data_IF_656407935424
#
_entry.id   IF_656407935424
#
_cell.length_a   1.000
_cell.length_b   1.000
_cell.length_c   1.000
_cell.angle_alpha   90.00
_cell.angle_beta   90.00
_cell.angle_gamma   90.00
#
_symmetry.space_group_name_H-M   'P 1'
#
loop_
_entity.id
_entity.type
_entity.pdbx_description
1 polymer ?
#
# COMPACT_ATOMS: atom_id res chain seq x y z
N UNK A 1 17.57 10.24 -14.00
CA UNK A 1 16.31 10.84 -15.08
C UNK A 1 15.20 11.15 -14.23
N UNK A 2 14.81 12.89 -15.01
CA UNK A 2 13.89 13.86 -14.71
C UNK A 2 12.40 13.00 -14.32
N UNK A 3 11.31 12.78 -13.23
CA UNK A 3 9.97 12.53 -12.88
C UNK A 3 9.55 12.82 -14.19
N UNK A 4 9.43 14.01 -15.04
CA UNK A 4 9.46 14.80 -16.14
C UNK A 4 9.46 13.72 -17.35
N UNK A 5 10.30 12.94 -17.68
CA UNK A 5 10.79 12.20 -19.01
C UNK A 5 10.24 11.25 -17.98
N UNK A 6 10.03 10.63 -17.03
CA UNK A 6 9.23 8.91 -16.66
C UNK A 6 7.69 9.24 -16.74
N UNK A 7 7.22 10.71 -16.48
CA UNK A 7 5.57 10.37 -16.96
C UNK A 7 5.26 10.23 -18.10
N UNK A 8 5.65 11.03 -19.20
CA UNK A 8 5.69 10.84 -20.72
C UNK A 8 5.87 9.72 -21.41
N UNK A 9 6.55 8.85 -20.47
CA UNK A 9 7.12 7.17 -20.76
C UNK A 9 5.97 6.50 -20.65
N UNK A 10 5.00 7.02 -19.86
CA UNK A 10 3.75 6.14 -19.47
C UNK A 10 2.75 5.79 -20.83
N UNK A 11 1.84 4.68 -20.65
CA UNK A 11 0.57 4.60 -21.18
C UNK A 11 -0.31 5.67 -20.94
N UNK A 12 -1.04 6.32 -21.63
CA UNK A 12 -2.34 7.55 -21.61
C UNK A 12 -2.99 7.08 -20.68
N UNK A 13 -3.36 5.67 -19.89
CA UNK A 13 -4.23 5.39 -19.09
C UNK A 13 -3.84 5.25 -17.93
N UNK A 14 -2.06 5.24 -17.77
CA UNK A 14 -1.00 5.58 -16.48
C UNK A 14 -1.03 7.09 -16.16
N UNK A 15 -1.12 7.73 -17.25
CA UNK A 15 -0.99 9.33 -17.32
C UNK A 15 -2.28 9.62 -16.83
N UNK A 16 -3.54 9.50 -17.33
CA UNK A 16 -5.21 9.60 -16.69
C UNK A 16 -5.19 9.48 -15.12
N UNK A 17 -4.93 8.14 -14.48
CA UNK A 17 -4.64 7.94 -13.28
C UNK A 17 -4.21 8.24 -12.82
N UNK A 18 -3.01 8.98 -12.30
CA UNK A 18 -2.01 9.77 -11.87
C UNK A 18 -2.35 11.15 -11.89
N UNK A 19 -3.15 11.79 -12.94
CA UNK A 19 -3.41 13.50 -12.57
C UNK A 19 -4.64 13.43 -11.99
N UNK A 20 -5.43 12.03 -12.35
CA UNK A 20 -6.95 12.01 -11.87
C UNK A 20 -6.64 11.94 -10.00
N UNK A 21 -5.76 11.46 -9.63
CA UNK A 21 -5.46 10.82 -8.31
C UNK A 21 -4.81 12.36 -7.89
N UNK A 22 -3.56 13.21 -8.84
CA UNK A 22 -3.58 14.39 -8.19
C UNK A 22 -4.09 15.24 -8.10
N UNK A 23 -5.33 15.78 -9.12
CA UNK A 23 -6.08 16.73 -8.89
C UNK A 23 -7.14 16.31 -7.88
N UNK A 24 -7.21 15.37 -7.29
CA UNK A 24 -7.70 14.52 -5.70
C UNK A 24 -7.07 15.45 -5.06
N UNK A 25 -6.27 16.18 -4.89
CA UNK A 25 -5.10 16.63 -3.58
C UNK A 25 -6.04 17.42 -2.47
N UNK A 26 -6.59 17.91 -2.65
CA UNK A 26 -7.58 18.66 -1.82
C UNK A 26 -8.95 17.59 -0.81
N UNK A 27 -9.32 16.71 -1.70
CA UNK A 27 -9.93 15.57 -1.27
C UNK A 27 -8.95 14.14 -0.04
N UNK A 28 -7.82 14.89 -0.55
CA UNK A 28 -6.66 14.04 0.27
C UNK A 28 -6.12 14.32 1.75
N UNK A 29 -6.90 16.47 1.82
CA UNK A 29 -6.23 17.00 2.59
C UNK A 29 -4.82 17.54 2.38
N UNK A 30 -4.29 17.57 1.21
CA UNK A 30 -3.46 18.36 0.84
C UNK A 30 -3.72 20.02 0.52
N UNK A 31 -2.72 20.87 0.53
CA UNK A 31 -2.65 22.08 0.13
C UNK A 31 -2.24 22.37 -1.72
N UNK A 32 -2.01 21.85 -2.25
CA UNK A 32 -1.69 22.02 -3.30
C UNK A 32 -1.07 20.47 -4.37
N UNK A 33 -1.60 20.51 -5.26
CA UNK A 33 -1.52 19.12 -6.40
C UNK A 33 -0.14 18.84 -6.60
N UNK A 34 0.73 20.16 -6.06
CA UNK A 34 2.24 19.84 -5.81
C UNK A 34 3.06 19.31 -5.01
N UNK A 35 2.14 19.00 -3.93
CA UNK A 35 2.45 18.66 -2.61
C UNK A 35 3.02 17.09 -2.66
N UNK A 36 3.92 16.67 -3.41
CA UNK A 36 4.14 15.36 -3.71
C UNK A 36 3.92 14.75 -2.07
N UNK A 37 4.96 15.61 -1.17
CA UNK A 37 5.01 14.89 0.50
C UNK A 37 3.57 14.52 1.13
N UNK A 38 2.71 15.36 0.93
CA UNK A 38 1.30 15.56 1.37
C UNK A 38 0.56 14.21 0.87
N UNK A 39 0.50 14.53 -0.61
CA UNK A 39 -0.20 13.36 -1.28
C UNK A 39 0.49 11.84 -0.79
N UNK A 40 1.93 11.67 -0.77
CA UNK A 40 2.48 10.53 -0.48
C UNK A 40 2.38 10.03 0.62
N UNK A 41 1.81 10.81 1.51
CA UNK A 41 1.47 10.34 3.04
C UNK A 41 0.19 10.05 3.01
N UNK A 42 -0.29 10.08 2.08
CA UNK A 42 -1.88 9.75 2.08
C UNK A 42 -1.82 8.44 1.29
N UNK A 43 -1.92 6.71 2.15
CA UNK A 43 -2.26 5.63 1.67
C UNK A 43 -3.45 6.02 0.29
N UNK A 44 -4.73 6.93 0.47
CA UNK A 44 -5.25 6.54 -0.49
C UNK A 44 -4.82 6.97 -2.16
N UNK A 45 -4.15 8.12 -1.75
CA UNK A 45 -3.25 8.20 -3.11
C UNK A 45 -3.00 7.15 -3.98
N UNK A 46 -1.73 6.10 -3.11
CA UNK A 46 -1.49 5.01 -3.81
C UNK A 46 -2.40 4.17 -4.18
N UNK A 47 -3.87 3.88 -3.22
CA UNK A 47 -4.71 3.25 -3.98
C UNK A 47 -5.30 3.15 -4.91
N UNK A 48 -5.58 4.69 -4.68
CA UNK A 48 -6.79 5.34 -5.84
C UNK A 48 -5.73 4.99 -7.59
N UNK A 49 -4.57 5.73 -7.19
CA UNK A 49 -3.35 5.48 -8.38
C UNK A 49 -3.73 3.31 -8.77
N UNK A 50 -3.44 2.75 -8.21
CA UNK A 50 -3.29 1.48 -8.70
C UNK A 50 -4.39 0.62 -9.00
N UNK A 51 -5.69 1.62 -8.56
CA UNK A 51 -7.00 0.60 -8.48
C UNK A 51 -7.60 1.06 -9.68
N UNK A 52 -7.58 2.74 -9.95
CA UNK A 52 -7.37 3.33 -11.23
C UNK A 52 -6.48 2.50 -12.66
N UNK A 53 -5.57 2.41 -12.38
CA UNK A 53 -4.31 1.75 -13.13
C UNK A 53 -4.73 0.59 -13.95
N UNK A 54 -5.20 -0.41 -12.79
CA UNK A 54 -5.94 -1.99 -13.00
C UNK A 54 -7.31 -1.52 -14.07
N UNK A 55 -8.24 -0.97 -13.35
CA UNK A 55 -9.66 -0.53 -13.99
C UNK A 55 -9.42 0.34 -15.67
N UNK A 56 -8.50 0.54 -15.71
CA UNK A 56 -8.50 1.94 -16.99
C UNK A 56 -7.39 1.10 -17.90
N UNK A 57 -6.06 0.58 -17.60
CA UNK A 57 -5.56 -0.29 -18.19
C UNK A 57 -5.60 -1.39 -19.29
N UNK A 58 -6.96 -2.07 -18.37
CA UNK A 58 -7.89 -2.97 -19.06
C UNK A 58 -6.32 -4.23 -19.51
N UNK A 59 -6.34 -4.60 -19.93
CA UNK A 59 -5.74 -5.81 -20.60
C UNK A 59 -4.51 -5.47 -21.14
N UNK A 60 -3.86 -4.46 -20.36
CA UNK A 60 -1.88 -3.79 -21.02
C UNK A 60 -1.79 -3.88 -19.37
N UNK A 61 -1.66 -4.98 -19.03
CA UNK A 61 -0.52 -5.10 -17.63
C UNK A 61 0.11 -4.41 -17.38
N UNK A 62 1.20 -4.57 -18.66
CA UNK A 62 2.35 -3.50 -18.66
C UNK A 62 2.28 -2.42 -17.90
N UNK A 63 0.67 -1.60 -18.97
CA UNK A 63 0.85 -0.33 -18.51
C UNK A 63 0.00 -0.04 -17.24
N UNK A 64 -0.45 -1.04 -16.34
CA UNK A 64 -0.43 -0.76 -15.73
C UNK A 64 0.39 -0.69 -14.32
N UNK A 65 1.31 -1.70 -14.33
CA UNK A 65 2.16 -2.09 -13.13
C UNK A 65 3.52 -0.73 -13.76
N UNK A 66 3.99 -0.50 -15.19
CA UNK A 66 4.37 0.88 -14.98
C UNK A 66 3.98 1.85 -14.61
N UNK A 67 2.81 2.53 -14.36
CA UNK A 67 2.01 3.49 -13.48
C UNK A 67 1.74 3.13 -12.22
N UNK A 68 2.01 2.40 -11.77
CA UNK A 68 2.20 1.87 -10.13
C UNK A 68 3.52 2.01 -9.87
N UNK A 69 4.58 2.14 -10.94
CA UNK A 69 6.05 1.88 -10.52
C UNK A 69 6.56 3.49 -10.31
N UNK A 70 5.58 4.47 -11.49
CA UNK A 70 5.93 6.02 -11.17
C UNK A 70 5.56 6.45 -10.67
N UNK A 71 4.16 6.21 -9.81
CA UNK A 71 3.39 6.66 -8.34
C UNK A 71 4.61 6.07 -7.37
N UNK A 72 5.49 5.68 -7.05
CA UNK A 72 6.35 5.00 -5.95
C UNK A 72 7.44 5.89 -6.61
N UNK A 73 7.81 6.17 -7.63
CA UNK A 73 9.06 6.72 -8.01
C UNK A 73 8.76 8.36 -7.72
N UNK A 74 7.35 8.95 -8.02
CA UNK A 74 7.41 9.96 -7.60
C UNK A 74 7.38 10.46 -6.36
N UNK A 75 6.81 9.66 -5.36
CA UNK A 75 7.00 9.56 -3.84
C UNK A 75 8.13 9.49 -3.18
N UNK A 76 9.11 8.56 -4.16
CA UNK A 76 9.87 8.23 -3.62
C UNK A 76 11.01 9.75 -4.45
N UNK A 77 11.37 10.57 -4.90
CA UNK A 77 11.66 11.94 -5.10
C UNK A 77 10.79 13.30 -4.52
N UNK A 78 9.77 13.09 -3.91
CA UNK A 78 9.27 13.98 -2.89
C UNK A 78 9.73 15.06 -1.69
N UNK A 79 11.22 14.03 -1.32
CA UNK A 79 12.12 15.16 -0.99
C UNK A 79 12.33 13.88 0.28
N UNK A 80 13.76 13.39 1.01
CA UNK A 80 13.30 12.87 2.08
C UNK A 80 12.87 12.28 3.12
N UNK A 81 11.79 11.60 3.32
CA UNK A 81 11.09 10.65 3.69
C UNK A 81 12.45 9.61 4.38
N UNK A 82 12.77 9.60 5.10
CA UNK A 82 13.07 8.73 6.55
C UNK A 82 12.03 7.67 6.07
N UNK A 83 11.46 6.90 5.56
CA UNK A 83 10.66 5.87 6.04
C UNK A 83 10.46 5.41 7.35
N UNK A 84 10.26 6.18 8.28
CA UNK A 84 9.88 5.66 9.48
C UNK A 84 8.40 5.13 8.84
N UNK A 85 8.17 4.24 8.42
CA UNK A 85 6.99 3.75 8.32
C UNK A 85 6.32 4.20 9.35
N UNK A 86 5.50 5.06 9.96
CA UNK A 86 5.18 4.87 10.69
C UNK A 86 3.74 4.62 9.69
N UNK A 87 3.55 3.41 10.83
CA UNK A 87 2.69 2.20 10.68
C UNK A 87 1.22 2.75 11.46
N UNK A 88 0.39 3.55 10.49
CA UNK A 88 -0.43 3.89 10.99
C UNK A 88 -1.22 3.03 11.47
N UNK A 89 -0.94 3.11 13.42
CA UNK A 89 -0.85 1.75 13.93
C UNK A 89 -2.21 0.80 13.74
N UNK A 90 -2.87 -0.29 14.19
CA UNK A 90 -3.72 -0.82 14.12
C UNK A 90 -4.90 -0.24 13.96
N UNK A 91 -4.89 0.40 15.29
CA UNK A 91 -6.20 1.56 15.57
C UNK A 91 -6.84 2.47 14.13
N UNK A 92 -5.95 2.59 12.86
CA UNK A 92 -6.37 2.98 11.86
C UNK A 92 -7.25 2.50 11.08
N UNK A 93 -6.83 0.76 10.95
CA UNK A 93 -7.85 0.26 10.49
C UNK A 93 -9.28 0.65 11.02
N UNK A 94 -10.62 0.42 9.67
CA UNK A 94 -11.97 0.13 10.50
C UNK A 94 -11.82 -1.70 11.14
N UNK A 95 -13.17 -1.47 12.00
CA UNK A 95 -12.79 -2.38 13.59
C UNK A 95 -12.79 -4.10 12.39
N UNK A 96 -13.26 -4.38 11.59
CA UNK A 96 -13.00 -5.10 10.62
C UNK A 96 -11.97 -5.64 10.24
N UNK A 97 -10.97 -4.58 9.63
CA UNK A 97 -9.58 -4.69 9.17
C UNK A 97 -8.69 -4.95 10.60
N UNK A 98 -9.16 -4.66 11.82
CA UNK A 98 -8.36 -4.58 12.92
C UNK A 98 -8.81 -6.24 13.52
N UNK A 99 -10.01 -6.34 13.59
CA UNK A 99 -10.49 -7.78 13.86
C UNK A 99 -9.66 -8.96 12.87
N UNK A 100 -9.57 -8.37 11.50
CA UNK A 100 -8.80 -9.29 10.87
C UNK A 100 -7.25 -9.65 10.59
N UNK A 101 -6.62 -8.93 11.38
CA UNK A 101 -5.01 -8.71 11.52
C UNK A 101 -4.83 -9.24 12.67
N UNK A 102 -5.45 -9.07 13.36
CA UNK A 102 -5.39 -9.86 15.26
C UNK A 102 -5.94 -11.18 15.05
N UNK A 103 -6.64 -11.88 14.23
CA UNK A 103 -6.88 -13.21 14.29
C UNK A 103 -5.77 -13.76 13.53
N UNK A 104 -5.21 -12.81 12.67
CA UNK A 104 -4.04 -13.68 11.98
C UNK A 104 -2.46 -13.83 12.63
N UNK A 105 -2.31 -12.92 13.77
CA UNK A 105 -1.83 -12.60 14.73
C UNK A 105 -1.88 -13.84 15.69
N UNK A 106 -2.73 -14.42 15.96
CA UNK A 106 -3.08 -15.18 16.74
C UNK A 106 -2.87 -16.19 16.11
N UNK A 107 -3.19 -16.66 14.87
CA UNK A 107 -2.11 -17.82 14.38
C UNK A 107 -0.81 -18.20 14.35
N UNK A 108 -0.20 -17.31 14.87
CA UNK A 108 1.23 -17.38 14.52
C UNK A 108 1.96 -19.07 15.13
N UNK A 109 1.63 -19.52 16.11
CA UNK A 109 1.86 -21.05 16.62
C UNK A 109 1.82 -21.43 15.10
N UNK A 110 0.27 -22.07 14.87
CA UNK A 110 0.07 -22.85 13.80
C UNK A 110 0.77 -22.31 12.83
N UNK A 111 0.88 -21.14 12.18
CA UNK A 111 2.14 -21.11 11.28
C UNK A 111 3.49 -21.34 11.07
N UNK A 112 4.30 -21.90 12.00
CA UNK A 112 5.30 -22.17 12.71
C UNK A 112 5.82 -21.26 13.47
N UNK A 113 5.37 -19.72 13.62
CA UNK A 113 6.35 -19.05 14.52
C UNK A 113 6.61 -18.88 15.82
N UNK A 114 7.56 -18.21 16.44
CA UNK A 114 7.12 -18.40 17.74
C UNK A 114 6.88 -17.42 18.58
N UNK A 115 6.04 -16.53 18.27
CA UNK A 115 5.12 -15.29 18.76
C UNK A 115 4.25 -14.11 17.66
N UNK A 116 3.46 -13.85 17.92
CA UNK A 116 2.40 -13.03 17.36
C UNK A 116 3.22 -11.92 17.03
N UNK A 117 4.45 -11.47 17.85
CA UNK A 117 5.22 -10.18 17.24
C UNK A 117 6.19 -10.40 16.62
N UNK A 118 6.48 -11.78 16.20
CA UNK A 118 7.18 -12.24 14.67
C UNK A 118 7.24 -11.89 13.73
N UNK A 119 7.32 -10.85 13.17
CA UNK A 119 6.60 -10.55 12.21
C UNK A 119 7.54 -10.91 10.69
N UNK A 120 8.16 -10.97 11.20
CA UNK A 120 9.50 -11.62 9.86
C UNK A 120 9.00 -13.12 9.73
N UNK A 121 8.64 -13.70 10.84
CA UNK A 121 8.35 -15.06 10.30
C UNK A 121 7.08 -15.22 9.88
N UNK A 122 6.05 -14.55 10.59
CA UNK A 122 4.43 -14.61 9.85
C UNK A 122 4.68 -13.74 8.67
N UNK A 123 5.26 -12.74 8.07
CA UNK A 123 4.96 -12.61 6.95
C UNK A 123 5.99 -13.17 5.88
N UNK A 124 7.25 -13.83 6.22
CA UNK A 124 7.52 -15.43 5.29
C UNK A 124 6.58 -16.27 4.95
N UNK A 125 5.66 -16.32 6.17
CA UNK A 125 4.52 -17.77 5.79
C UNK A 125 3.17 -16.78 4.85
N UNK A 126 2.88 -17.62 3.61
CA UNK A 126 2.42 -17.33 2.35
C UNK A 126 0.68 -16.92 2.96
N UNK A 127 0.48 -17.79 4.27
CA UNK A 127 -0.73 -18.12 4.58
C UNK A 127 -1.32 -17.04 5.45
N UNK A 128 -0.19 -16.28 5.84
CA UNK A 128 -0.37 -15.26 6.91
C UNK A 128 -1.12 -13.78 5.70
N UNK A 129 -0.33 -13.90 4.58
CA UNK A 129 -0.99 -12.75 3.37
C UNK A 129 -2.44 -13.33 3.24
N UNK A 130 -2.08 -14.94 2.76
CA UNK A 130 -3.66 -14.79 2.00
C UNK A 130 -4.77 -15.33 3.06
N UNK A 131 -4.59 -15.54 4.65
CA UNK A 131 -5.77 -15.21 5.59
C UNK A 131 -5.85 -14.16 5.94
N UNK A 132 -4.90 -13.09 5.69
CA UNK A 132 -5.02 -11.58 5.84
C UNK A 132 -6.74 -11.49 4.82
N UNK A 133 -5.69 -11.41 3.54
CA UNK A 133 -6.61 -10.94 2.50
C UNK A 133 -8.51 -11.29 2.21
N UNK A 134 -8.08 -12.86 3.16
CA UNK A 134 -9.64 -13.22 2.92
C UNK A 134 -10.98 -12.83 3.88
N UNK A 135 -9.91 -13.07 5.12
CA UNK A 135 -10.56 -12.46 5.90
C UNK A 135 -11.25 -10.96 5.74
N UNK A 136 -10.58 -10.45 5.43
CA UNK A 136 -10.42 -8.70 5.11
C UNK A 136 -12.11 -9.19 3.95
N UNK A 137 -11.48 -9.54 2.31
CA UNK A 137 -12.63 -9.84 1.73
C UNK A 137 -13.96 -10.09 2.16
N UNK A 138 -14.42 -10.85 3.46
CA UNK A 138 -15.30 -11.67 3.57
C UNK A 138 -15.61 -10.56 4.90
N UNK A 139 -14.94 -9.97 5.89
CA UNK A 139 -15.62 -9.28 6.85
C UNK A 139 -15.67 -7.80 6.68
N UNK A 140 -15.15 -7.05 5.31
CA UNK A 140 -14.70 -5.80 5.29
C UNK A 140 -15.69 -5.10 4.37
N UNK A 141 -15.67 -6.59 3.07
CA UNK A 141 -16.11 -6.28 1.77
C UNK A 141 -14.70 -5.43 0.99
N UNK A 142 -14.94 -5.61 -0.56
CA UNK A 142 -13.93 -5.43 -1.27
C UNK A 142 -13.17 -4.34 -1.04
N UNK A 143 -13.74 -3.04 -1.14
CA UNK A 143 -13.27 -1.62 -1.24
C UNK A 143 -12.64 -1.16 0.41
N UNK A 144 -12.48 -1.93 1.46
CA UNK A 144 -12.31 -1.90 2.58
C UNK A 144 -10.98 -3.12 2.72
N UNK A 145 -11.60 -4.04 1.98
CA UNK A 145 -10.42 -5.46 1.90
C UNK A 145 -9.08 -4.70 1.53
N UNK A 146 -9.38 -3.91 0.27
CA UNK A 146 -8.21 -3.34 -0.02
C UNK A 146 -6.92 -2.56 1.23
N UNK A 147 -7.77 -1.93 1.53
CA UNK A 147 -6.79 -1.12 2.95
C UNK A 147 -6.03 -1.73 3.81
N UNK A 148 -6.57 -2.96 4.60
CA UNK A 148 -6.66 -3.75 4.95
C UNK A 148 -5.07 -5.19 4.63
N UNK A 149 -5.57 -5.07 3.24
CA UNK A 149 -4.50 -5.71 2.98
C UNK A 149 -3.19 -5.32 2.67
N UNK A 150 -3.08 -4.03 2.32
CA UNK A 150 -2.16 -3.16 1.68
C UNK A 150 -1.51 -2.26 3.47
N UNK A 151 -2.17 -2.12 4.56
CA UNK A 151 -1.72 -2.22 5.44
C UNK A 151 -0.39 -3.44 6.19
N UNK A 152 -1.53 -4.72 6.02
CA UNK A 152 -0.75 -5.98 6.05
C UNK A 152 0.83 -5.50 5.22
N UNK A 153 0.60 -4.99 3.85
CA UNK A 153 1.83 -5.56 2.84
C UNK A 153 3.18 -4.64 3.48
N UNK A 154 2.81 -3.28 3.94
CA UNK A 154 3.34 -2.12 4.84
C UNK A 154 3.90 -3.03 5.97
N UNK A 155 3.28 -3.49 6.89
CA UNK A 155 3.71 -4.10 8.18
C UNK A 155 4.95 -4.89 7.83
N UNK A 156 4.93 -5.71 7.10
CA UNK A 156 5.50 -7.44 6.40
C UNK A 156 6.95 -6.49 5.52
N UNK A 157 6.90 -5.66 5.05
CA UNK A 157 7.99 -4.46 4.41
C UNK A 157 8.25 -4.22 5.76
N UNK A 158 7.90 -3.49 6.93
CA UNK A 158 8.64 -2.92 7.99
C UNK A 158 9.62 -4.23 8.63
N UNK A 159 8.87 -4.83 8.50
CA UNK A 159 9.49 -6.41 9.13
C UNK A 159 10.75 -6.67 8.80
N UNK A 160 10.61 -6.51 7.24
CA UNK A 160 11.73 -7.30 6.58
C UNK A 160 12.91 -6.30 6.20
N UNK A 161 12.71 -4.88 6.99
CA UNK A 161 13.55 -4.16 6.93
C UNK A 161 14.07 -3.61 8.01
N UNK A 162 13.51 -4.18 9.31
CA UNK A 162 14.04 -3.87 10.67
C UNK A 162 15.39 -5.07 10.34
N UNK A 163 16.71 -4.65 11.23
CA UNK A 163 17.89 -5.22 11.07
C UNK A 163 17.49 -5.87 12.64
N UNK A 164 17.73 -7.36 12.11
CA UNK A 164 17.84 -8.43 13.52
C UNK A 164 18.78 -8.05 14.14
N UNK A 165 18.11 -7.68 15.51
CA UNK A 165 19.27 -7.28 16.50
C UNK A 165 18.84 -7.90 17.44
N UNK A 166 20.54 -9.09 17.04
CA UNK A 166 20.55 -9.79 17.75
C UNK A 166 20.68 -9.64 19.27
#
# INVERSE_FOLDING_TARGET
>A
TSISSAFSALASCGQLCFNNMVSQYSALGCASPTESACLCANVNFGYGLRDCSNGACGSNVEAASSAIAYGSAFCSCAGTVTATATSTGLAALPSCGQLCFNNMLAQYSSLGCASEQDAACLCGNVNFGYGLRDCSNGACGSEVASTVIAYGSAYCASATAAPKKL
#
